data_IF_405091747448
#
_entry.id   IF_405091747448
#
_cell.length_a   1.000
_cell.length_b   1.000
_cell.length_c   1.000
_cell.angle_alpha   90.00
_cell.angle_beta   90.00
_cell.angle_gamma   90.00
#
_symmetry.space_group_name_H-M   'P 1'
#
loop_
_entity.id
_entity.type
_entity.pdbx_description
1 polymer ?
#
# COMPACT_ATOMS: atom_id res chain seq x y z
N UNK A 1 20.06 -2.94 2.60
CA UNK A 1 19.75 -1.67 2.05
C UNK A 1 18.42 -1.94 1.26
N UNK A 2 17.38 -1.31 1.73
CA UNK A 2 16.18 -0.72 0.65
C UNK A 2 15.79 0.51 0.66
N UNK A 3 15.13 0.59 -0.62
CA UNK A 3 14.29 1.62 -1.42
C UNK A 3 13.44 2.11 -0.88
N UNK A 4 12.97 3.37 -0.07
CA UNK A 4 11.71 3.66 0.78
C UNK A 4 10.72 4.85 -0.55
N UNK A 5 10.03 4.56 -0.50
CA UNK A 5 9.11 5.58 -1.20
C UNK A 5 7.69 5.65 -0.41
N UNK A 6 7.41 6.69 1.02
CA UNK A 6 6.75 7.06 1.77
C UNK A 6 5.14 6.73 1.45
N UNK A 7 4.66 7.01 -0.33
CA UNK A 7 3.38 7.65 -1.12
C UNK A 7 3.04 5.90 -1.14
N UNK A 8 3.90 4.83 -1.14
CA UNK A 8 3.71 3.75 -1.88
C UNK A 8 3.88 2.78 -0.73
N UNK A 9 4.13 2.65 0.07
CA UNK A 9 4.51 1.50 0.96
C UNK A 9 3.59 1.79 2.32
N UNK A 10 3.36 0.81 3.37
CA UNK A 10 3.17 1.33 4.88
C UNK A 10 4.12 1.53 5.66
N UNK A 11 4.93 0.37 5.33
CA UNK A 11 6.23 0.54 6.47
C UNK A 11 7.27 1.48 6.14
N UNK A 12 7.15 1.79 4.85
CA UNK A 12 7.65 3.18 4.21
C UNK A 12 7.60 4.58 4.32
N UNK A 13 6.17 4.37 4.49
CA UNK A 13 5.25 5.39 5.54
C UNK A 13 5.81 6.30 6.69
N UNK A 14 5.67 4.95 7.43
CA UNK A 14 6.24 4.79 9.28
C UNK A 14 7.67 5.00 9.33
N UNK A 15 8.44 4.20 8.63
CA UNK A 15 9.90 4.48 8.46
C UNK A 15 10.13 5.81 8.06
N UNK A 16 9.71 6.70 6.82
CA UNK A 16 10.05 8.21 6.26
C UNK A 16 9.64 8.96 7.72
N UNK A 17 8.23 8.55 8.03
CA UNK A 17 7.90 9.50 9.03
C UNK A 17 8.84 9.83 10.36
N UNK A 18 9.44 8.77 11.05
CA UNK A 18 10.45 8.89 12.00
C UNK A 18 11.33 9.65 11.67
N UNK A 19 12.21 9.75 10.61
CA UNK A 19 13.10 10.53 10.22
C UNK A 19 12.58 11.73 9.09
N UNK A 20 11.23 12.67 9.16
CA UNK A 20 10.67 13.75 9.09
C UNK A 20 10.66 13.67 7.54
N UNK A 21 10.84 12.71 6.31
CA UNK A 21 10.88 12.45 5.19
C UNK A 21 9.76 12.98 4.62
N UNK A 22 9.15 14.23 3.73
CA UNK A 22 8.29 14.27 3.41
C UNK A 22 7.82 13.21 2.09
N UNK A 23 6.41 13.37 2.37
CA UNK A 23 5.56 12.85 1.75
C UNK A 23 5.20 13.66 0.14
N UNK A 24 5.91 12.16 -0.74
CA UNK A 24 6.03 13.09 -1.98
C UNK A 24 4.90 11.75 -2.80
N UNK A 25 4.08 11.87 -4.01
CA UNK A 25 3.25 11.02 -4.67
C UNK A 25 2.82 11.77 -6.01
N UNK A 26 4.01 10.83 -7.03
CA UNK A 26 4.23 11.34 -8.30
C UNK A 26 2.86 10.89 -9.35
N UNK A 27 1.91 10.18 -8.36
CA UNK A 27 1.08 9.30 -9.01
C UNK A 27 -0.88 9.80 -8.60
N UNK A 28 -0.99 9.98 -9.61
CA UNK A 28 -2.55 10.45 -10.05
C UNK A 28 -3.41 9.44 -9.31
N UNK A 29 -4.84 10.02 -9.35
CA UNK A 29 -5.75 8.96 -9.24
C UNK A 29 -6.30 7.77 -10.13
N UNK A 30 -5.91 8.09 -11.40
CA UNK A 30 -6.16 7.37 -12.21
C UNK A 30 -4.90 6.33 -12.14
N UNK A 31 -4.03 5.99 -11.19
CA UNK A 31 -2.58 5.56 -11.56
C UNK A 31 -1.99 5.75 -12.78
N UNK A 32 -1.72 7.59 -13.29
CA UNK A 32 -0.80 8.05 -14.35
C UNK A 32 0.11 8.78 -13.64
N UNK A 33 1.58 8.88 -13.62
CA UNK A 33 2.47 9.84 -13.46
C UNK A 33 1.83 11.64 -13.75
N UNK A 34 1.89 12.37 -12.70
CA UNK A 34 1.45 14.02 -12.78
C UNK A 34 2.65 14.55 -13.81
N UNK A 35 1.80 15.73 -14.23
CA UNK A 35 2.78 16.72 -15.19
C UNK A 35 4.05 16.90 -14.38
N UNK A 36 4.46 16.81 -13.19
CA UNK A 36 5.91 17.43 -12.65
C UNK A 36 6.74 16.13 -12.83
N UNK A 37 6.45 15.26 -13.41
CA UNK A 37 7.46 14.59 -13.80
C UNK A 37 7.70 14.15 -15.37
N UNK A 38 8.97 15.01 -16.05
CA UNK A 38 8.30 15.07 -17.36
C UNK A 38 8.36 13.63 -18.19
N UNK A 39 9.40 13.00 -17.72
CA UNK A 39 9.76 12.20 -18.72
C UNK A 39 8.35 10.64 -18.63
N UNK A 40 7.80 11.09 -18.05
CA UNK A 40 6.42 9.81 -17.70
C UNK A 40 5.30 10.96 -17.52
N UNK A 41 5.03 11.96 -18.08
CA UNK A 41 3.92 12.49 -17.41
C UNK A 41 2.93 11.95 -18.40
N UNK A 42 1.56 11.39 -17.82
CA UNK A 42 0.48 11.02 -18.32
C UNK A 42 0.34 9.38 -18.51
N UNK A 43 1.75 8.77 -18.26
CA UNK A 43 1.89 7.17 -18.50
C UNK A 43 1.52 6.54 -17.09
N UNK A 44 1.18 5.77 -17.07
CA UNK A 44 0.59 4.51 -16.16
C UNK A 44 1.92 4.41 -15.66
N UNK A 45 2.01 4.04 -14.25
CA UNK A 45 2.63 3.18 -13.70
C UNK A 45 3.41 2.17 -14.40
N UNK A 46 2.53 0.98 -15.48
CA UNK A 46 3.36 0.07 -16.26
C UNK A 46 3.74 0.37 -17.13
N UNK A 47 3.05 1.55 -17.78
CA UNK A 47 4.01 1.99 -19.48
C UNK A 47 5.42 3.30 -18.74
N UNK A 48 5.67 3.67 -17.57
CA UNK A 48 6.59 4.35 -17.50
C UNK A 48 7.44 3.28 -16.84
N UNK A 49 7.26 1.86 -16.53
CA UNK A 49 8.41 1.10 -15.91
C UNK A 49 9.52 0.88 -16.45
N UNK A 50 9.50 0.62 -17.94
CA UNK A 50 10.10 0.15 -19.05
C UNK A 50 11.07 1.53 -19.08
N UNK A 51 10.48 2.72 -19.54
CA UNK A 51 10.98 4.10 -19.51
C UNK A 51 11.80 4.07 -18.09
N UNK A 52 11.71 4.15 -16.58
CA UNK A 52 12.73 4.01 -15.95
C UNK A 52 13.89 3.35 -15.81
N UNK A 53 13.82 1.87 -16.13
CA UNK A 53 14.65 0.85 -16.75
C UNK A 53 15.56 1.86 -17.55
N UNK A 54 15.66 2.43 -18.73
CA UNK A 54 16.20 3.17 -19.97
C UNK A 54 16.78 4.45 -19.31
N UNK A 55 16.15 4.51 -18.42
CA UNK A 55 16.84 6.12 -18.18
C UNK A 55 18.07 5.96 -17.01
N UNK A 56 17.58 4.85 -15.88
CA UNK A 56 18.24 4.36 -14.82
C UNK A 56 19.52 3.62 -15.57
N UNK A 57 19.73 2.78 -17.39
CA UNK A 57 20.66 2.29 -17.89
C UNK A 57 21.44 4.23 -18.31
N UNK A 58 20.76 4.62 -19.00
CA UNK A 58 21.32 6.03 -19.33
C UNK A 58 21.76 6.98 -18.94
N UNK A 59 21.82 6.57 -17.22
CA UNK A 59 22.62 7.37 -16.12
C UNK A 59 23.72 6.50 -15.70
N UNK A 60 23.72 5.08 -16.24
CA UNK A 60 25.45 4.13 -15.76
C UNK A 60 24.62 3.65 -14.44
N UNK A 61 23.92 3.58 -13.51
CA UNK A 61 22.98 3.64 -12.42
C UNK A 61 22.64 2.19 -12.51
N UNK A 62 22.45 1.52 -13.69
CA UNK A 62 21.99 0.27 -13.18
C UNK A 62 22.94 -0.71 -13.37
N UNK A 63 22.91 -1.73 -12.57
CA UNK A 63 23.39 -3.03 -12.25
C UNK A 63 23.09 -3.95 -12.65
N UNK A 64 21.71 -4.49 -12.52
CA UNK A 64 21.55 -5.99 -13.02
C UNK A 64 19.25 -5.43 -13.75
N UNK A 65 18.97 -6.24 -14.49
CA UNK A 65 17.74 -6.08 -14.66
C UNK A 65 17.37 -7.71 -15.00
N UNK A 66 15.77 -8.31 -14.44
CA UNK A 66 15.40 -9.28 -15.06
C UNK A 66 13.99 -9.12 -14.56
N UNK A 67 13.73 -10.43 -14.49
CA UNK A 67 12.06 -10.85 -14.49
C UNK A 67 11.83 -11.43 -13.07
N UNK A 68 10.89 -11.31 -12.43
CA UNK A 68 10.91 -12.39 -11.32
C UNK A 68 9.31 -12.60 -11.05
N UNK A 69 8.96 -13.87 -11.50
CA UNK A 69 7.69 -14.24 -10.87
C UNK A 69 7.32 -14.25 -8.86
N UNK A 70 5.98 -13.77 -8.94
CA UNK A 70 6.04 -13.60 -7.69
C UNK A 70 4.22 -13.72 -7.78
N UNK A 71 4.14 -13.83 -6.08
CA UNK A 71 1.96 -13.46 -6.00
C UNK A 71 2.21 -11.79 -5.58
N UNK A 72 1.46 -11.01 -6.31
CA UNK A 72 1.32 -10.09 -6.51
C UNK A 72 -0.44 -9.58 -6.29
N UNK A 73 -0.88 -8.44 -5.60
CA UNK A 73 -2.08 -7.83 -4.86
C UNK A 73 -2.77 -8.01 -6.26
N UNK A 74 -4.17 -8.59 -6.59
CA UNK A 74 -5.37 -8.33 -7.70
C UNK A 74 -6.75 -7.55 -6.97
N UNK A 75 -7.26 -7.02 -7.32
CA UNK A 75 -8.59 -6.28 -7.22
C UNK A 75 -9.28 -7.66 -6.94
N UNK A 76 -9.97 -8.13 -5.63
CA UNK A 76 -10.75 -8.96 -5.63
C UNK A 76 -12.28 -9.11 -7.18
N UNK A 77 -12.58 -7.71 -6.80
CA UNK A 77 -13.44 -7.96 -8.26
C UNK A 77 -13.12 -8.12 -9.40
N UNK A 78 -12.24 -7.11 -10.14
CA UNK A 78 -11.78 -6.82 -11.59
C UNK A 78 -10.55 -7.53 -11.86
N UNK A 79 -10.36 -8.11 -10.85
CA UNK A 79 -8.87 -8.44 -10.87
C UNK A 79 -7.43 -8.24 -11.77
N UNK A 80 -7.72 -6.80 -11.59
CA UNK A 80 -6.53 -6.24 -11.95
C UNK A 80 -5.39 -5.77 -11.03
N UNK A 81 -4.26 -5.36 -11.40
CA UNK A 81 -3.15 -5.30 -10.29
C UNK A 81 -3.10 -4.17 -10.02
N UNK A 82 -3.16 -3.91 -8.13
CA UNK A 82 -3.61 -3.66 -7.35
C UNK A 82 -1.99 -2.43 -6.78
N UNK A 83 -1.92 -0.98 -6.75
CA UNK A 83 -1.01 -0.30 -6.62
C UNK A 83 -1.60 0.33 -4.96
N UNK A 84 0.20 0.32 -3.86
CA UNK A 84 -0.55 1.78 -2.63
C UNK A 84 -0.18 3.08 -3.33
N UNK A 85 -1.00 3.51 -2.91
CA UNK A 85 -0.86 5.14 -3.08
C UNK A 85 -1.48 5.96 -1.36
N UNK A 86 -0.98 6.71 -1.24
CA UNK A 86 -1.24 7.57 -0.14
C UNK A 86 -2.40 7.98 -0.50
N UNK A 87 -3.77 8.25 0.01
CA UNK A 87 -4.88 9.02 -0.37
C UNK A 87 -5.47 9.38 1.39
N UNK A 88 -6.10 10.77 0.80
CA UNK A 88 -6.78 11.47 2.00
C UNK A 88 -8.23 10.08 2.39
N UNK A 89 -8.08 9.11 3.59
CA UNK A 89 -8.96 8.24 3.20
C UNK A 89 -9.96 8.44 5.03
N UNK A 90 -11.22 7.67 5.49
CA UNK A 90 -11.58 7.83 6.68
C UNK A 90 -11.75 6.47 7.49
N UNK A 91 -10.78 6.30 8.58
CA UNK A 91 -10.46 5.64 9.40
C UNK A 91 -11.94 5.50 10.74
N UNK A 92 -12.00 4.39 11.14
CA UNK A 92 -12.48 3.88 12.23
C UNK A 92 -11.67 3.49 13.09
N UNK A 93 -11.38 4.14 14.39
CA UNK A 93 -10.23 3.78 15.28
C UNK A 93 -10.53 2.68 15.87
N UNK A 94 -9.79 1.37 15.14
CA UNK A 94 -10.49 0.13 15.85
C UNK A 94 -9.91 -0.10 17.24
N UNK A 95 -8.42 0.51 17.87
CA UNK A 95 -7.90 0.69 19.40
C UNK A 95 -7.85 1.95 19.90
N UNK A 96 -8.54 2.82 19.47
CA UNK A 96 -8.76 4.23 19.87
C UNK A 96 -10.14 3.67 21.60
N UNK A 97 -9.92 4.01 22.86
CA UNK A 97 -10.84 3.95 23.94
C UNK A 97 -12.29 4.50 23.46
N UNK A 98 -13.34 3.63 23.34
CA UNK A 98 -14.72 4.71 23.66
C UNK A 98 -15.26 4.68 24.92
N UNK A 99 -16.05 5.89 24.99
CA UNK A 99 -16.66 6.22 26.28
C UNK A 99 -16.61 5.58 27.38
N UNK A 100 -16.60 4.10 27.65
CA UNK A 100 -16.37 3.32 28.51
C UNK A 100 -15.35 2.51 28.81
N UNK A 101 -14.25 2.91 28.38
CA UNK A 101 -13.10 3.06 27.99
C UNK A 101 -12.21 1.24 27.41
N UNK A 102 -13.31 0.99 26.62
CA UNK A 102 -12.95 0.03 25.94
C UNK A 102 -12.79 0.41 24.43
N UNK A 103 -11.91 -0.61 23.48
CA UNK A 103 -11.94 -0.44 22.36
C UNK A 103 -12.88 -0.90 21.22
N UNK A 104 -12.68 -0.59 19.86
CA UNK A 104 -14.03 -1.49 19.56
C UNK A 104 -13.68 -2.55 18.98
N UNK A 105 -12.00 -2.74 18.61
CA UNK A 105 -11.48 -4.14 18.40
C UNK A 105 -11.82 -5.16 19.67
N UNK A 106 -11.66 -4.95 21.19
CA UNK A 106 -12.06 -5.17 22.50
C UNK A 106 -13.41 -5.88 22.55
N UNK A 107 -14.11 -4.97 22.23
CA UNK A 107 -16.11 -4.96 21.44
C UNK A 107 -16.30 -6.33 20.68
N UNK A 108 -15.20 -6.55 20.04
CA UNK A 108 -15.32 -7.13 18.70
C UNK A 108 -14.73 -8.86 18.97
N UNK A 109 -13.61 -8.74 19.66
CA UNK A 109 -13.35 -9.88 20.05
C UNK A 109 -14.19 -10.81 21.48
N UNK A 110 -14.22 -10.09 22.35
CA UNK A 110 -15.45 -10.17 23.18
C UNK A 110 -17.04 -10.96 22.73
N UNK A 111 -17.09 -10.03 21.52
CA UNK A 111 -18.38 -10.68 20.76
C UNK A 111 -18.39 -11.88 20.37
N UNK A 112 -17.01 -11.88 19.52
CA UNK A 112 -16.77 -13.49 18.97
C UNK A 112 -17.01 -14.34 20.06
N UNK A 113 -15.70 -14.26 20.88
CA UNK A 113 -15.82 -15.18 22.27
C UNK A 113 -16.92 -15.77 22.74
N UNK A 114 -18.04 -15.00 22.46
CA UNK A 114 -19.66 -15.32 23.17
C UNK A 114 -20.36 -15.87 22.09
N UNK A 115 -20.23 -15.98 20.58
CA UNK A 115 -20.48 -16.52 19.63
C UNK A 115 -20.42 -17.99 19.37
N UNK A 116 -21.27 -18.85 19.37
CA UNK A 116 -20.99 -20.23 18.92
C UNK A 116 -21.35 -20.34 17.15
N UNK A 117 -20.01 -21.23 16.88
CA UNK A 117 -19.42 -21.30 15.58
C UNK A 117 -20.19 -22.84 15.24
N UNK A 118 -20.68 -23.24 13.98
CA UNK A 118 -20.80 -24.28 13.49
C UNK A 118 -20.51 -24.32 12.21
N UNK A 119 -19.12 -24.93 11.88
CA UNK A 119 -18.81 -25.74 12.34
C UNK A 119 -17.38 -24.90 13.42
N UNK A 120 -17.54 -25.24 14.67
CA UNK A 120 -16.34 -24.68 15.88
C UNK A 120 -15.23 -24.16 14.83
N UNK A 121 -14.15 -24.63 14.12
CA UNK A 121 -12.99 -24.19 13.96
C UNK A 121 -13.69 -22.76 12.92
N UNK A 122 -14.44 -22.14 12.35
CA UNK A 122 -14.87 -21.30 11.94
C UNK A 122 -14.56 -19.93 13.01
N UNK A 123 -14.42 -20.25 13.98
CA UNK A 123 -14.08 -19.10 15.31
C UNK A 123 -12.86 -18.48 14.75
N UNK A 124 -11.59 -19.45 14.39
CA UNK A 124 -10.35 -19.01 14.11
C UNK A 124 -10.04 -18.34 13.21
N UNK A 125 -10.82 -18.24 12.35
CA UNK A 125 -10.96 -17.28 10.77
C UNK A 125 -11.59 -16.20 10.92
N UNK A 126 -12.33 -15.65 12.32
CA UNK A 126 -12.82 -14.29 12.78
C UNK A 126 -12.03 -13.20 13.25
#
# INVERSE_FOLDING_TARGET
MVHTAPAHGLDDYFACLRYGIKLYNPVNAEGRYISDVPRLAGMTVWEGNPVVIDWVAEEGKLLSNGKITHSYAHCWRHKTPLIYRATGQWFIGMDKEGTDGKTLRNKAMNAVDVTEFFPAWGRARL
#
